data_IF_593592744798
#
_entry.id   IF_593592744798
#
_cell.length_a   1.000
_cell.length_b   1.000
_cell.length_c   1.000
_cell.angle_alpha   90.00
_cell.angle_beta   90.00
_cell.angle_gamma   90.00
#
_symmetry.space_group_name_H-M   'P 1'
#
loop_
_entity.id
_entity.type
_entity.pdbx_description
1 polymer ?
#
# COMPACT_ATOMS: atom_id res chain seq x y z
N UNK A 1 4.45 -21.22 -17.85
CA UNK A 1 5.08 -20.90 -17.16
C UNK A 1 4.99 -18.79 -16.83
N UNK A 2 4.02 -18.88 -15.80
CA UNK A 2 4.05 -19.39 -14.54
C UNK A 2 2.18 -18.89 -14.55
N UNK A 3 1.21 -19.69 -13.65
CA UNK A 3 -0.26 -19.67 -13.41
C UNK A 3 -0.14 -19.13 -12.04
N UNK A 4 1.03 -18.77 -11.64
CA UNK A 4 1.10 -18.54 -10.18
C UNK A 4 1.48 -17.29 -9.84
N UNK A 5 1.46 -16.30 -10.85
CA UNK A 5 1.68 -15.12 -10.54
C UNK A 5 0.14 -14.15 -10.50
N UNK A 6 -0.86 -14.94 -11.29
CA UNK A 6 -2.42 -14.57 -11.36
C UNK A 6 -3.39 -15.13 -10.55
N UNK A 7 -2.69 -16.41 -9.44
CA UNK A 7 -3.74 -17.17 -8.42
C UNK A 7 -3.33 -16.07 -6.77
N UNK A 8 -2.81 -15.07 -6.80
CA UNK A 8 -2.55 -14.58 -5.46
C UNK A 8 -3.78 -13.19 -5.91
N UNK A 9 -4.40 -13.08 -6.65
CA UNK A 9 -5.43 -11.78 -7.11
C UNK A 9 -7.24 -12.07 -6.77
N UNK A 10 -7.20 -13.41 -5.77
CA UNK A 10 -8.38 -13.73 -5.00
C UNK A 10 -8.42 -13.31 -3.52
N UNK A 11 -7.61 -12.30 -3.54
CA UNK A 11 -7.73 -10.98 -1.74
C UNK A 11 -8.37 -10.15 -3.07
N UNK A 12 -9.67 -9.66 -2.18
CA UNK A 12 -10.27 -8.55 -2.05
C UNK A 12 -9.06 -7.10 -2.57
N UNK A 13 -9.55 -6.22 -3.67
CA UNK A 13 -9.04 -5.04 -3.75
C UNK A 13 -8.70 -4.36 -2.75
N UNK A 14 -7.74 -4.03 -1.91
CA UNK A 14 -7.12 -3.15 -0.95
C UNK A 14 -8.08 -2.06 -1.20
N UNK A 15 -9.36 -2.02 0.25
CA UNK A 15 -9.95 -0.36 -0.01
C UNK A 15 -9.26 1.12 -0.36
N UNK A 16 -9.21 1.78 -0.88
CA UNK A 16 -9.12 2.71 -1.15
C UNK A 16 -8.59 3.57 0.33
N UNK A 17 -7.86 4.58 0.84
CA UNK A 17 -7.72 5.18 1.48
C UNK A 17 -8.64 6.30 1.29
N UNK A 18 -9.45 7.05 2.28
CA UNK A 18 -10.68 8.14 2.64
C UNK A 18 -9.44 9.66 1.96
N UNK A 19 -8.12 9.41 2.46
CA UNK A 19 -7.32 10.59 2.21
C UNK A 19 -5.88 10.69 2.34
N UNK A 20 -5.27 11.27 1.90
CA UNK A 20 -3.64 11.11 1.71
C UNK A 20 -3.27 10.81 3.38
N UNK A 21 -3.88 11.56 4.13
CA UNK A 21 -3.18 11.76 5.41
C UNK A 21 -3.32 10.68 6.33
N UNK A 22 -5.10 9.71 5.77
CA UNK A 22 -4.97 8.51 6.15
C UNK A 22 -4.16 7.38 5.77
N UNK A 23 -4.17 7.58 4.32
CA UNK A 23 -2.90 6.79 3.89
C UNK A 23 -1.76 6.28 4.34
N UNK A 24 -1.30 8.00 4.44
CA UNK A 24 0.32 8.15 5.00
C UNK A 24 0.12 7.53 6.69
N UNK A 25 -0.38 8.08 7.10
CA UNK A 25 -0.80 7.08 8.63
C UNK A 25 -0.94 5.88 8.59
N UNK A 26 -1.85 5.25 7.84
CA UNK A 26 -1.69 3.97 7.40
C UNK A 26 -0.51 3.18 7.42
N UNK A 27 0.28 3.45 6.28
CA UNK A 27 1.60 3.14 5.84
C UNK A 27 2.87 3.36 6.86
N UNK A 28 2.96 4.43 7.49
CA UNK A 28 3.48 4.50 8.65
C UNK A 28 3.53 2.99 9.55
N UNK A 29 1.76 3.03 10.04
CA UNK A 29 1.62 1.77 10.97
C UNK A 29 2.02 0.36 9.82
N UNK A 30 2.12 0.11 8.68
CA UNK A 30 2.66 -1.11 8.04
C UNK A 30 3.98 -1.25 8.70
N UNK A 31 4.55 -0.16 8.37
CA UNK A 31 6.37 -0.06 8.81
C UNK A 31 6.71 -0.39 9.90
N UNK A 32 5.98 0.45 10.79
CA UNK A 32 6.20 0.55 11.77
C UNK A 32 5.97 -1.51 12.06
N UNK A 33 4.61 -1.84 12.00
CA UNK A 33 4.77 -3.79 11.72
C UNK A 33 6.03 -4.67 11.36
N UNK A 34 6.08 -3.81 10.46
CA UNK A 34 7.22 -4.77 9.30
C UNK A 34 8.46 -4.65 10.35
N UNK A 35 8.91 -3.73 10.91
CA UNK A 35 9.93 -3.14 11.87
C UNK A 35 10.09 -4.04 12.69
N UNK A 36 8.77 -4.20 14.09
CA UNK A 36 8.78 -4.07 15.07
C UNK A 36 7.79 -5.40 15.82
N UNK A 37 7.12 -5.75 14.48
CA UNK A 37 6.40 -7.26 15.32
C UNK A 37 7.08 -8.58 14.31
N UNK A 38 6.86 -9.61 15.31
CA UNK A 38 7.67 -10.82 15.35
C UNK A 38 6.35 -11.53 14.15
N UNK A 39 6.32 -11.26 12.77
CA UNK A 39 5.30 -11.76 11.84
C UNK A 39 6.16 -12.56 11.06
N UNK A 40 5.02 -13.62 10.78
CA UNK A 40 5.33 -14.68 9.80
C UNK A 40 5.48 -14.27 8.65
N UNK A 41 5.89 -15.03 7.27
CA UNK A 41 6.57 -14.63 6.32
C UNK A 41 5.24 -14.39 5.53
N UNK A 42 3.68 -15.12 5.54
CA UNK A 42 2.74 -14.47 5.43
C UNK A 42 1.92 -13.46 5.62
N UNK A 43 2.58 -13.01 6.84
CA UNK A 43 1.81 -11.86 7.21
C UNK A 43 2.65 -10.81 7.05
N UNK A 44 4.37 -11.25 6.57
CA UNK A 44 5.08 -9.98 6.04
C UNK A 44 4.99 -9.38 4.81
N UNK A 45 4.40 -10.47 3.41
CA UNK A 45 4.01 -10.26 2.30
C UNK A 45 2.55 -9.51 2.21
N UNK A 46 1.83 -9.96 3.07
CA UNK A 46 0.47 -9.59 3.42
C UNK A 46 0.66 -7.78 3.76
N UNK A 47 1.18 -7.24 5.01
CA UNK A 47 1.89 -6.17 5.38
C UNK A 47 2.70 -5.41 4.21
N UNK A 48 3.54 -6.26 3.83
CA UNK A 48 4.04 -5.45 2.18
C UNK A 48 3.34 -4.95 1.08
N UNK A 49 2.52 -6.29 0.45
CA UNK A 49 1.42 -5.65 -0.19
C UNK A 49 0.59 -4.94 -0.09
N UNK A 50 0.14 -4.53 1.21
CA UNK A 50 -0.82 -3.36 1.53
C UNK A 50 0.16 -1.71 1.69
N UNK A 51 1.56 -1.66 2.29
CA UNK A 51 2.61 -0.86 2.01
C UNK A 51 2.52 -0.26 0.25
N UNK A 52 2.50 -1.15 -0.35
CA UNK A 52 3.09 -1.04 -1.61
C UNK A 52 1.75 -0.05 -2.06
N UNK A 53 0.45 -0.75 -2.13
CA UNK A 53 -0.69 -0.20 -2.55
C UNK A 53 -1.08 1.34 -1.74
N UNK A 54 -0.43 1.73 -0.89
CA UNK A 54 -0.63 2.73 -0.05
C UNK A 54 0.41 3.92 -0.18
N UNK A 55 1.38 3.25 -0.57
CA UNK A 55 2.52 4.51 -1.46
C UNK A 55 2.25 4.77 -2.41
N UNK A 56 1.78 3.81 -3.34
CA UNK A 56 1.28 4.00 -4.84
C UNK A 56 -0.05 5.24 -4.50
N UNK A 57 -0.97 5.13 -3.59
CA UNK A 57 -1.85 5.98 -3.75
C UNK A 57 -1.19 7.60 -3.44
N UNK A 58 -0.39 7.32 -2.08
CA UNK A 58 0.33 8.73 -1.81
C UNK A 58 0.75 9.51 -3.02
N UNK A 59 1.71 8.70 -3.72
CA UNK A 59 2.39 9.53 -5.30
C UNK A 59 1.35 9.96 -5.78
N UNK A 60 0.42 9.49 -6.06
CA UNK A 60 -0.59 9.64 -7.29
C UNK A 60 -1.22 10.78 -6.67
N UNK A 61 -1.16 11.13 -5.61
CA UNK A 61 -2.19 12.11 -5.10
C UNK A 61 -1.22 13.48 -5.18
N UNK A 62 0.10 13.38 -4.79
CA UNK A 62 0.85 13.97 -4.65
C UNK A 62 1.21 14.79 -6.05
N UNK A 63 1.46 14.04 -7.10
CA UNK A 63 1.35 14.30 -8.87
C UNK A 63 -0.02 14.96 -8.97
N UNK A 64 -0.99 14.81 -8.46
CA UNK A 64 -2.61 15.64 -8.71
C UNK A 64 -2.58 17.32 -8.43
N UNK A 65 -1.67 16.83 -6.88
CA UNK A 65 -1.91 18.23 -6.32
C UNK A 65 -0.82 19.48 -6.93
N UNK A 66 0.47 18.44 -7.28
CA UNK A 66 1.76 19.37 -8.09
C UNK A 66 1.34 20.02 -9.92
N UNK A 67 0.19 19.05 -10.18
CA UNK A 67 -0.03 19.31 -11.44
C UNK A 67 -1.37 20.33 -11.42
N UNK A 68 -1.84 20.78 -9.99
CA UNK A 68 -2.39 21.98 -10.24
C UNK A 68 -2.13 22.95 -9.82
N UNK A 69 -0.57 23.02 -8.98
CA UNK A 69 0.28 24.36 -9.13
C UNK A 69 0.56 24.40 -10.51
N UNK A 70 1.17 23.81 -10.98
CA UNK A 70 2.14 24.20 -12.41
C UNK A 70 1.43 24.26 -13.68
N UNK A 71 -0.34 24.52 -13.93
CA UNK A 71 -1.27 25.17 -13.86
C UNK A 71 -1.79 26.85 -13.65
#
# INVERSE_FOLDING_TARGET
MNALFFEITAMTEPAAPESYESALKELEGQLNRLENDPLTLEEALTTYQRGTFLLNYCQSRLAEAEQRIQV
#
